data_IF_250236516535
#
_entry.id   IF_250236516535
#
_cell.length_a   1.000
_cell.length_b   1.000
_cell.length_c   1.000
_cell.angle_alpha   90.00
_cell.angle_beta   90.00
_cell.angle_gamma   90.00
#
_symmetry.space_group_name_H-M   'P 1'
#
loop_
_entity.id
_entity.type
_entity.pdbx_description
1 polymer ?
#
# COMPACT_ATOMS: atom_id res chain seq x y z
N UNK A 1 -26.11 -10.26 8.30
CA UNK A 1 -25.44 -10.99 7.65
C UNK A 1 -25.83 -11.91 6.46
N UNK A 2 -26.93 -12.38 6.42
CA UNK A 2 -27.52 -12.45 5.34
C UNK A 2 -28.69 -12.12 4.01
N UNK A 3 -27.89 -10.79 4.36
CA UNK A 3 -28.36 -10.33 2.82
C UNK A 3 -27.29 -9.54 1.86
N UNK A 4 -25.87 -9.65 2.46
CA UNK A 4 -24.83 -9.60 1.89
C UNK A 4 -24.24 -10.06 0.72
N UNK A 5 -25.01 -11.64 0.81
CA UNK A 5 -24.02 -12.68 0.48
C UNK A 5 -24.63 -12.92 -1.21
N UNK A 6 -26.48 -12.61 -1.24
CA UNK A 6 -27.10 -12.85 -2.55
C UNK A 6 -26.09 -12.07 -3.57
N UNK A 7 -25.72 -10.63 -3.14
CA UNK A 7 -25.26 -9.42 -4.13
C UNK A 7 -23.85 -9.55 -4.35
N UNK A 8 -23.12 -10.47 -3.03
CA UNK A 8 -21.74 -11.22 -3.76
C UNK A 8 -21.99 -12.23 -4.27
N UNK A 9 -22.49 -12.80 -4.53
CA UNK A 9 -22.72 -14.47 -5.58
C UNK A 9 -23.16 -13.75 -6.78
N UNK A 10 -24.32 -12.41 -6.85
CA UNK A 10 -24.44 -12.13 -7.99
C UNK A 10 -23.50 -11.59 -9.17
N UNK A 11 -22.80 -10.98 -8.47
CA UNK A 11 -20.95 -10.34 -8.99
C UNK A 11 -20.22 -11.17 -9.03
N UNK A 12 -19.81 -12.83 -8.44
CA UNK A 12 -18.92 -13.91 -9.27
C UNK A 12 -19.50 -14.12 -9.76
N UNK A 13 -21.32 -14.44 -10.08
CA UNK A 13 -21.48 -15.12 -11.52
C UNK A 13 -21.64 -14.20 -12.86
N UNK A 14 -21.76 -12.90 -12.30
CA UNK A 14 -22.35 -11.90 -13.58
C UNK A 14 -21.12 -11.11 -13.93
N UNK A 15 -20.09 -10.92 -13.27
CA UNK A 15 -18.82 -9.61 -13.95
C UNK A 15 -17.56 -10.87 -13.27
N UNK A 16 -16.72 -10.74 -14.99
CA UNK A 16 -15.61 -11.67 -15.28
C UNK A 16 -14.87 -11.28 -14.41
N UNK A 17 -14.28 -10.45 -13.97
CA UNK A 17 -13.20 -9.60 -12.92
C UNK A 17 -13.61 -10.60 -11.89
N UNK A 18 -14.58 -10.99 -10.70
CA UNK A 18 -15.20 -11.97 -9.88
C UNK A 18 -14.97 -13.21 -9.94
N UNK A 19 -14.69 -13.42 -10.99
CA UNK A 19 -15.21 -14.76 -11.58
C UNK A 19 -14.22 -15.72 -10.69
N UNK A 20 -14.24 -16.72 -10.02
CA UNK A 20 -13.60 -17.70 -9.16
C UNK A 20 -13.48 -18.87 -9.73
N UNK A 21 -12.17 -19.60 -9.86
CA UNK A 21 -11.71 -21.08 -9.96
C UNK A 21 -11.14 -21.83 -9.46
N UNK A 22 -10.95 -22.98 -9.33
CA UNK A 22 -9.77 -23.74 -8.86
C UNK A 22 -8.46 -23.83 -9.18
N UNK A 23 -7.16 -23.60 -8.30
CA UNK A 23 -5.96 -24.08 -8.85
C UNK A 23 -4.83 -24.07 -7.66
N UNK A 24 -3.92 -24.75 -8.29
CA UNK A 24 -2.93 -25.37 -7.30
C UNK A 24 -2.19 -24.18 -7.10
N UNK A 25 -2.27 -24.10 -5.94
CA UNK A 25 -1.05 -22.59 -5.44
C UNK A 25 -0.58 -23.38 -4.52
N UNK A 26 1.24 -23.35 -4.54
CA UNK A 26 2.10 -23.78 -4.02
C UNK A 26 1.44 -25.36 -3.24
N UNK A 27 1.03 -26.33 -4.63
CA UNK A 27 0.81 -27.61 -3.62
C UNK A 27 -0.97 -27.72 -3.00
N UNK A 28 -1.26 -26.68 -3.13
CA UNK A 28 -2.69 -26.54 -2.61
C UNK A 28 -3.88 -26.36 -3.02
N UNK A 29 -5.04 -27.26 -3.50
CA UNK A 29 -6.21 -26.38 -4.30
C UNK A 29 -6.50 -25.19 -3.60
N UNK A 30 -6.91 -23.96 -4.22
CA UNK A 30 -7.24 -23.55 -4.28
C UNK A 30 -8.96 -22.66 -4.53
N UNK A 31 -9.71 -22.05 -4.47
CA UNK A 31 -10.25 -20.71 -4.79
C UNK A 31 -9.37 -19.72 -5.17
N UNK A 32 -9.53 -19.22 -6.26
CA UNK A 32 -8.68 -17.96 -6.57
C UNK A 32 -9.69 -17.01 -7.94
N UNK A 33 -9.67 -16.01 -7.60
CA UNK A 33 -10.11 -14.98 -8.87
C UNK A 33 -9.30 -15.43 -10.27
N UNK A 34 -10.22 -16.08 -10.74
CA UNK A 34 -9.60 -16.03 -12.24
C UNK A 34 -8.85 -15.15 -12.63
N UNK A 35 -9.68 -13.68 -12.73
CA UNK A 35 -8.80 -12.87 -14.06
C UNK A 35 -8.04 -11.90 -13.11
N UNK A 36 -7.82 -12.23 -12.04
CA UNK A 36 -6.37 -11.38 -11.28
C UNK A 36 -5.60 -10.43 -12.02
N UNK A 37 -5.11 -9.77 -11.91
CA UNK A 37 -3.51 -9.28 -12.31
C UNK A 37 -2.79 -10.15 -11.30
N UNK A 38 -1.93 -10.42 -11.99
CA UNK A 38 -0.49 -11.07 -11.30
C UNK A 38 0.55 -11.13 -10.63
N UNK A 39 0.51 -9.57 -10.56
CA UNK A 39 1.45 -8.97 -9.62
C UNK A 39 1.28 -7.86 -9.31
N UNK A 40 1.46 -6.70 -8.09
CA UNK A 40 1.21 -5.57 -7.64
C UNK A 40 2.24 -4.71 -8.86
N UNK A 41 2.94 -5.07 -9.70
CA UNK A 41 3.19 -4.17 -10.38
C UNK A 41 1.94 -4.14 -11.63
N UNK A 42 1.38 -4.93 -11.90
CA UNK A 42 -0.05 -4.63 -12.93
C UNK A 42 -0.88 -3.73 -11.87
N UNK A 43 -0.90 -3.64 -10.89
CA UNK A 43 -1.89 -2.46 -10.45
C UNK A 43 -1.24 -0.87 -10.43
N UNK A 44 -0.11 -0.98 -10.29
CA UNK A 44 0.82 0.48 -10.53
C UNK A 44 0.77 0.72 -12.07
N UNK A 45 0.71 -0.17 -12.64
CA UNK A 45 1.24 -0.13 -14.79
C UNK A 45 -0.87 0.66 -14.95
N UNK A 46 -1.62 0.01 -14.29
CA UNK A 46 -3.22 0.51 -14.38
C UNK A 46 -3.89 1.34 -13.73
N UNK A 47 -2.73 1.66 -13.12
CA UNK A 47 -3.42 2.81 -12.27
C UNK A 47 -2.80 4.08 -13.19
N UNK A 48 -1.97 4.40 -13.92
CA UNK A 48 -2.05 5.47 -15.30
C UNK A 48 -3.01 5.28 -15.98
N UNK A 49 -4.34 4.78 -16.03
CA UNK A 49 -5.60 4.92 -16.82
C UNK A 49 -6.37 5.92 -15.81
N UNK A 50 -6.24 6.28 -14.27
CA UNK A 50 -6.40 7.16 -13.54
C UNK A 50 -6.48 8.96 -13.89
N UNK A 51 -5.37 8.80 -14.65
CA UNK A 51 -4.62 9.81 -14.95
C UNK A 51 -4.58 11.18 -13.97
N UNK A 52 -5.00 12.32 -14.14
CA UNK A 52 -4.79 13.30 -13.16
C UNK A 52 -5.73 13.63 -12.28
N UNK A 53 -6.62 12.44 -11.83
CA UNK A 53 -7.53 12.39 -10.86
C UNK A 53 -6.95 12.67 -9.80
N UNK A 54 -6.78 13.00 -8.09
CA UNK A 54 -6.26 12.94 -7.16
C UNK A 54 -6.31 11.53 -6.50
N UNK A 55 -5.14 11.19 -6.58
CA UNK A 55 -4.77 9.95 -5.52
C UNK A 55 -4.72 9.95 -3.89
N UNK A 56 -3.25 10.82 -4.06
CA UNK A 56 -3.14 10.71 -2.41
C UNK A 56 -3.17 12.42 -1.66
N UNK A 57 -3.85 12.55 -0.94
CA UNK A 57 -4.09 14.14 -0.07
C UNK A 57 -3.25 13.79 1.37
N UNK A 58 -2.61 15.00 1.53
CA UNK A 58 -1.92 14.86 2.47
C UNK A 58 -1.60 15.97 2.99
N UNK A 59 -2.26 16.80 3.91
CA UNK A 59 -1.77 18.37 4.56
C UNK A 59 -2.58 19.20 3.58
N UNK A 60 -2.50 19.63 2.78
CA UNK A 60 -3.14 20.34 1.74
C UNK A 60 -2.38 20.56 0.56
N UNK A 61 -1.55 19.20 0.28
CA UNK A 61 -1.02 18.55 -1.28
C UNK A 61 -2.07 17.50 -1.50
N UNK A 62 -2.45 17.48 -3.14
CA UNK A 62 -2.73 16.44 -3.70
C UNK A 62 -1.59 16.13 -5.02
N UNK A 63 -1.43 15.02 -4.63
CA UNK A 63 -0.71 13.99 -6.12
C UNK A 63 -1.64 13.35 -6.56
N UNK A 64 -1.74 13.17 -7.76
CA UNK A 64 -2.91 12.79 -8.86
C UNK A 64 -2.05 11.10 -9.02
N UNK A 65 -2.70 10.14 -9.92
CA UNK A 65 -2.17 9.03 -10.26
C UNK A 65 -0.97 9.43 -10.90
N UNK A 66 -0.94 10.41 -12.06
CA UNK A 66 0.21 10.30 -12.77
C UNK A 66 1.25 10.70 -11.97
N UNK A 67 0.99 11.79 -11.05
CA UNK A 67 2.10 12.50 -10.40
C UNK A 67 3.14 11.37 -9.29
N UNK A 68 2.04 10.12 -9.19
CA UNK A 68 2.46 9.45 -8.46
C UNK A 68 3.72 8.16 -8.72
N UNK A 69 2.71 7.63 -10.11
CA UNK A 69 3.56 6.87 -11.12
C UNK A 69 4.26 7.72 -11.30
N UNK A 70 4.89 8.58 -11.75
CA UNK A 70 6.18 9.29 -11.66
C UNK A 70 7.18 9.20 -10.71
N UNK A 71 6.71 9.86 -9.46
CA UNK A 71 7.10 9.82 -8.00
C UNK A 71 7.96 8.29 -7.66
N UNK A 72 7.10 7.21 -8.45
CA UNK A 72 7.38 6.05 -8.11
C UNK A 72 8.67 5.57 -8.94
N UNK A 73 8.44 5.50 -10.05
CA UNK A 73 9.37 5.41 -11.23
C UNK A 73 11.06 6.37 -10.56
N UNK A 74 10.90 7.46 -10.62
CA UNK A 74 12.07 8.20 -9.71
C UNK A 74 12.58 7.20 -8.63
N UNK A 75 11.96 7.39 -7.56
CA UNK A 75 12.27 6.42 -6.57
C UNK A 75 12.65 5.08 -6.92
N UNK A 76 11.77 4.04 -7.70
CA UNK A 76 12.71 3.12 -8.36
C UNK A 76 14.09 3.37 -8.79
N UNK A 77 14.32 4.16 -9.53
CA UNK A 77 15.42 4.29 -10.05
C UNK A 77 16.67 4.58 -9.08
N UNK A 78 16.42 5.63 -7.77
CA UNK A 78 17.05 5.91 -7.23
C UNK A 78 17.37 4.53 -6.41
N UNK A 79 16.48 3.36 -6.04
CA UNK A 79 16.62 2.48 -5.37
C UNK A 79 17.42 1.87 -6.29
N UNK A 80 17.58 1.39 -7.74
CA UNK A 80 18.61 0.21 -8.32
C UNK A 80 20.06 0.91 -8.37
N UNK A 81 20.16 2.54 -9.06
CA UNK A 81 20.99 3.08 -9.27
C UNK A 81 22.26 3.22 -7.82
N UNK A 82 21.80 3.98 -7.21
CA UNK A 82 22.30 4.57 -6.33
C UNK A 82 22.50 3.45 -5.21
N UNK A 83 21.38 2.61 -4.86
CA UNK A 83 21.60 1.96 -3.55
C UNK A 83 21.67 0.33 -4.34
N UNK A 84 21.84 0.26 -5.20
CA UNK A 84 21.69 -1.16 -6.06
C UNK A 84 20.88 -2.41 -5.55
N UNK A 85 20.02 -1.65 -5.30
CA UNK A 85 18.50 -2.82 -5.07
C UNK A 85 17.92 -3.60 -6.23
N UNK A 86 18.08 -5.02 -6.11
CA UNK A 86 17.97 -6.16 -7.03
C UNK A 86 16.61 -6.85 -6.48
N UNK A 87 15.94 -7.54 -7.27
CA UNK A 87 14.80 -8.74 -7.00
C UNK A 87 15.30 -9.27 -6.15
N UNK A 88 14.22 -9.22 -5.03
CA UNK A 88 14.71 -10.16 -3.64
C UNK A 88 15.07 -9.50 -2.40
N UNK A 89 16.54 -8.58 -3.35
CA UNK A 89 16.58 -7.41 -1.97
C UNK A 89 15.46 -6.94 -0.70
N UNK A 90 15.78 -5.86 0.08
CA UNK A 90 14.86 -5.73 1.22
C UNK A 90 14.79 -3.96 1.12
N UNK A 91 14.10 -3.48 1.38
CA UNK A 91 14.10 -2.37 1.68
C UNK A 91 13.30 -1.82 2.65
N UNK A 92 13.93 -1.32 4.04
CA UNK A 92 13.11 -1.30 5.19
C UNK A 92 12.28 0.31 5.18
N UNK A 93 11.36 0.55 5.43
CA UNK A 93 10.63 1.23 5.86
C UNK A 93 10.30 1.97 6.96
N UNK A 94 10.66 2.86 7.54
CA UNK A 94 10.33 2.93 8.77
C UNK A 94 10.31 4.92 9.05
N UNK A 95 9.25 4.86 8.63
CA UNK A 95 8.61 6.37 8.69
C UNK A 95 6.93 5.99 9.08
N UNK A 96 6.33 7.47 9.73
CA UNK A 96 4.96 7.65 10.36
C UNK A 96 4.02 7.59 8.62
N UNK A 97 2.86 7.36 8.71
CA UNK A 97 2.00 7.59 7.35
C UNK A 97 2.41 8.71 6.88
N UNK A 98 2.93 9.17 5.73
CA UNK A 98 2.99 10.02 4.60
C UNK A 98 3.15 9.71 3.17
N UNK A 99 3.08 10.36 2.28
CA UNK A 99 2.76 9.95 0.74
C UNK A 99 3.95 9.21 0.09
N UNK A 100 5.32 9.90 0.71
CA UNK A 100 6.92 8.98 0.64
C UNK A 100 7.12 7.16 1.29
N UNK A 101 6.49 7.04 2.04
CA UNK A 101 5.93 5.87 2.38
C UNK A 101 5.38 5.16 1.41
N UNK A 102 4.12 5.50 0.60
CA UNK A 102 3.51 4.51 -0.38
C UNK A 102 4.48 4.76 -1.45
N UNK A 103 4.70 5.89 -1.92
CA UNK A 103 5.98 5.85 -2.82
C UNK A 103 7.02 5.23 -2.59
N UNK A 104 7.36 5.01 -1.76
CA UNK A 104 8.80 4.08 -1.59
C UNK A 104 8.39 2.79 -1.54
N UNK A 105 6.95 2.19 -1.16
CA UNK A 105 6.34 0.94 -0.93
C UNK A 105 6.60 0.49 -2.48
N UNK A 106 5.86 1.63 -3.60
CA UNK A 106 5.18 0.97 -4.77
C UNK A 106 6.24 0.90 -5.77
N UNK A 107 7.79 1.88 -4.90
CA UNK A 107 9.22 1.94 -6.07
C UNK A 107 9.70 0.04 -5.44
N UNK A 108 9.49 0.08 -4.03
CA UNK A 108 10.44 -1.21 -4.08
C UNK A 108 9.59 -2.59 -4.51
N UNK A 109 8.78 -2.50 -4.50
CA UNK A 109 7.62 -3.86 -5.22
C UNK A 109 7.85 -3.94 -6.52
N UNK A 110 7.50 -2.49 -7.14
CA UNK A 110 7.90 -2.49 -8.92
C UNK A 110 9.32 -3.43 -9.60
N UNK A 111 10.36 -2.76 -8.59
CA UNK A 111 11.90 -3.77 -8.81
C UNK A 111 12.17 -4.64 -8.26
N UNK A 112 11.08 -5.79 -8.53
CA UNK A 112 11.00 -6.89 -7.57
C UNK A 112 11.42 -6.83 -6.15
N UNK A 113 12.12 -5.68 -5.42
CA UNK A 113 12.61 -5.87 -4.07
C UNK A 113 11.67 -6.31 -2.56
N UNK A 114 11.58 -6.75 -1.55
CA UNK A 114 10.63 -6.62 -0.57
C UNK A 114 10.58 -5.70 0.41
N UNK A 115 9.05 -4.74 0.57
CA UNK A 115 9.36 -3.85 1.29
C UNK A 115 8.99 -4.39 2.79
N UNK A 116 9.93 -3.86 3.51
CA UNK A 116 9.64 -4.45 4.95
C UNK A 116 9.02 -3.02 5.72
N UNK A 117 8.10 -2.93 6.11
CA UNK A 117 7.17 -2.03 6.71
C UNK A 117 7.66 -2.01 8.48
N UNK A 118 8.50 -1.20 8.84
CA UNK A 118 8.76 -1.15 10.05
C UNK A 118 7.57 -0.19 11.03
N UNK A 119 7.59 -0.36 12.28
CA UNK A 119 6.21 -0.18 13.15
C UNK A 119 7.53 1.20 13.57
N UNK A 120 6.30 2.52 13.18
CA UNK A 120 6.76 3.88 13.26
C UNK A 120 6.99 3.92 14.37
N UNK A 121 6.12 3.14 15.59
CA UNK A 121 5.73 3.52 16.96
C UNK A 121 7.07 2.84 18.04
N UNK A 122 7.97 1.89 17.44
CA UNK A 122 8.88 1.55 18.03
C UNK A 122 9.89 2.44 18.66
N UNK A 123 10.90 1.95 19.86
CA UNK A 123 12.12 2.67 20.40
C UNK A 123 12.47 2.42 19.39
N UNK A 124 14.20 3.28 19.26
CA UNK A 124 14.91 2.74 18.33
C UNK A 124 15.82 1.47 18.89
N UNK A 125 15.33 0.81 20.09
CA UNK A 125 16.29 -0.77 20.30
C UNK A 125 15.26 -1.41 19.37
N UNK A 126 14.40 -1.73 19.55
CA UNK A 126 12.79 -2.46 18.76
C UNK A 126 13.03 -2.01 17.30
N UNK A 127 13.55 -1.09 16.38
CA UNK A 127 13.25 -0.73 15.31
C UNK A 127 14.61 -1.53 14.68
N UNK A 128 15.87 -1.45 15.73
CA UNK A 128 16.93 -1.93 15.37
C UNK A 128 16.90 -3.36 14.96
N UNK A 129 16.55 -4.49 16.28
CA UNK A 129 16.51 -5.70 16.01
C UNK A 129 15.67 -6.23 14.54
N UNK A 130 14.47 -5.31 14.13
CA UNK A 130 13.87 -5.67 13.11
C UNK A 130 14.71 -5.37 12.23
N UNK A 131 14.99 -4.73 12.04
CA UNK A 131 16.36 -3.87 11.05
C UNK A 131 17.78 -5.03 10.90
N UNK A 132 17.98 -5.53 12.18
CA UNK A 132 19.57 -6.55 11.82
C UNK A 132 18.64 -8.36 11.43
N UNK A 133 17.33 -7.98 11.70
CA UNK A 133 16.54 -9.29 11.29
C UNK A 133 16.14 -9.49 9.33
N UNK A 134 15.56 -8.39 9.54
CA UNK A 134 15.29 -7.99 7.86
C UNK A 134 16.53 -7.99 6.95
N UNK A 135 18.06 -7.46 7.48
CA UNK A 135 18.76 -7.30 6.92
C UNK A 135 18.78 -6.40 5.53
N UNK A 136 17.96 -5.06 5.55
CA UNK A 136 17.68 -4.64 4.49
C UNK A 136 18.83 -4.10 3.42
N UNK A 137 19.01 -3.87 2.33
CA UNK A 137 19.82 -3.44 1.35
C UNK A 137 19.90 -1.79 1.63
N UNK A 138 18.94 -1.31 2.00
CA UNK A 138 18.55 0.35 2.35
C UNK A 138 17.75 0.43 3.16
N UNK A 139 17.70 1.76 4.44
CA UNK A 139 16.66 2.13 4.93
C UNK A 139 16.03 3.41 4.52
N UNK A 140 14.70 3.55 4.21
CA UNK A 140 13.94 4.70 3.79
C UNK A 140 13.12 5.38 4.82
N UNK A 141 13.19 6.60 5.67
CA UNK A 141 12.92 7.04 6.59
C UNK A 141 12.58 8.75 6.87
N UNK A 142 11.48 8.66 7.97
CA UNK A 142 11.53 10.46 8.22
C UNK A 142 12.77 10.64 9.18
N UNK A 143 13.32 11.76 9.16
CA UNK A 143 14.05 12.30 10.20
C UNK A 143 13.54 11.81 11.66
N UNK A 144 12.60 12.02 11.89
CA UNK A 144 12.38 11.94 13.76
C UNK A 144 12.42 10.60 13.83
N UNK A 145 12.19 9.51 12.93
CA UNK A 145 12.32 7.81 13.21
C UNK A 145 13.44 7.70 12.93
N UNK A 146 14.31 8.01 12.18
CA UNK A 146 16.28 7.88 12.00
C UNK A 146 16.62 8.38 13.00
N UNK A 147 16.11 9.57 13.65
CA UNK A 147 16.93 10.17 14.82
C UNK A 147 16.71 9.06 16.12
N UNK A 148 15.95 7.98 16.25
CA UNK A 148 15.79 7.03 17.00
C UNK A 148 16.87 5.69 17.01
N UNK A 149 17.42 5.67 15.46
CA UNK A 149 18.26 4.68 15.21
C UNK A 149 19.86 5.39 14.84
N UNK A 150 19.96 5.77 14.66
CA UNK A 150 20.97 6.98 14.17
C UNK A 150 22.07 6.76 14.64
N UNK A 151 22.25 6.62 15.64
CA UNK A 151 23.78 5.99 16.23
C UNK A 151 24.00 4.19 15.98
N UNK A 152 23.35 3.82 15.85
CA UNK A 152 23.30 2.47 15.63
C UNK A 152 23.36 1.74 14.71
N UNK A 153 22.17 2.68 13.78
CA UNK A 153 21.96 1.50 12.23
C UNK A 153 23.17 2.03 11.19
N UNK A 154 23.55 0.60 10.34
CA UNK A 154 24.61 0.89 10.02
C UNK A 154 24.79 0.88 8.25
N UNK A 155 23.37 0.50 7.85
CA UNK A 155 22.70 0.65 6.45
C UNK A 155 22.59 1.76 5.33
N UNK A 156 22.79 1.95 4.58
CA UNK A 156 22.35 2.96 3.91
C UNK A 156 20.90 3.22 4.01
N UNK A 157 21.12 4.61 4.53
CA UNK A 157 19.82 5.32 4.64
C UNK A 157 19.42 6.69 4.17
N UNK A 158 17.93 6.62 3.36
CA UNK A 158 17.35 7.75 2.19
C UNK A 158 16.06 8.14 3.33
N UNK A 159 16.58 10.22 3.91
CA UNK A 159 15.35 10.81 4.62
C UNK A 159 14.41 11.17 3.52
N UNK A 160 13.36 11.36 3.74
CA UNK A 160 12.42 11.67 3.33
C UNK A 160 12.80 12.98 3.20
N UNK A 161 12.87 13.72 3.90
CA UNK A 161 13.09 15.20 4.50
C UNK A 161 14.48 15.70 3.43
N UNK A 162 15.04 14.89 2.90
CA UNK A 162 16.43 15.54 2.18
C UNK A 162 16.14 15.00 0.75
N UNK A 163 15.27 14.54 0.42
CA UNK A 163 14.59 13.82 -0.90
C UNK A 163 13.56 14.38 -1.49
N UNK A 164 13.94 15.28 -2.83
CA UNK A 164 12.90 16.01 -3.49
C UNK A 164 13.18 15.18 -4.88
N UNK A 165 12.15 14.25 -5.28
CA UNK A 165 12.07 13.53 -5.94
C UNK A 165 11.65 14.04 -7.50
N UNK A 166 10.86 15.35 -6.85
CA UNK A 166 10.68 16.08 -8.68
C UNK A 166 12.06 16.81 -9.11
N UNK A 167 12.77 16.75 -8.12
CA UNK A 167 14.37 17.58 -9.08
C UNK A 167 15.13 16.34 -9.48
N UNK A 168 14.41 14.87 -9.57
CA UNK A 168 15.16 14.00 -10.19
C UNK A 168 14.88 14.03 -11.47
N UNK A 169 15.96 14.21 -12.42
CA UNK A 169 15.48 13.87 -13.77
C UNK A 169 14.91 12.45 -14.24
N UNK A 170 16.03 11.35 -13.69
CA UNK A 170 16.19 10.24 -14.20
C UNK A 170 14.48 9.11 -13.76
N UNK A 171 14.23 8.41 -14.08
CA UNK A 171 13.23 7.38 -13.92
C UNK A 171 13.47 6.10 -14.25
N UNK A 172 12.58 5.22 -13.81
CA UNK A 172 12.55 3.58 -14.09
C UNK A 172 12.01 3.69 -15.63
N UNK A 173 12.54 3.11 -16.42
CA UNK A 173 12.25 3.04 -18.05
C UNK A 173 10.78 2.21 -18.17
N UNK A 174 10.80 1.13 -17.39
CA UNK A 174 9.62 -0.10 -17.48
C UNK A 174 9.96 -0.27 -15.98
N UNK A 175 9.12 -1.32 -15.66
CA UNK A 175 8.95 -2.23 -14.53
C UNK A 175 9.00 -3.60 -14.97
N UNK A 176 9.77 -4.21 -14.29
CA UNK A 176 9.63 -6.00 -14.16
C UNK A 176 8.56 -6.92 -13.71
N UNK A 177 8.60 -7.71 -14.70
CA UNK A 177 7.84 -8.85 -14.61
C UNK A 177 8.32 -9.98 -13.19
N UNK A 178 6.90 -10.02 -12.20
CA UNK A 178 7.06 -10.63 -11.05
C UNK A 178 6.64 -11.49 -10.98
N UNK A 179 6.83 -13.01 -10.49
CA UNK A 179 5.72 -13.87 -10.09
C UNK A 179 4.88 -13.62 -8.74
N UNK A 180 3.57 -13.95 -9.22
CA UNK A 180 2.76 -13.72 -8.27
C UNK A 180 2.55 -14.49 -6.62
N UNK A 181 3.47 -15.54 -6.44
CA UNK A 181 3.88 -15.93 -5.23
C UNK A 181 5.44 -15.74 -4.72
N UNK A 182 6.13 -14.67 -5.45
CA UNK A 182 7.15 -13.96 -4.62
C UNK A 182 6.27 -13.04 -3.81
N UNK A 183 7.65 -12.87 -2.65
CA UNK A 183 7.52 -11.98 -1.55
C UNK A 183 6.92 -10.61 -1.72
N UNK A 184 6.45 -9.73 -1.53
CA UNK A 184 5.96 -8.40 -1.96
C UNK A 184 6.15 -7.62 -0.69
N UNK A 185 6.23 -8.47 0.89
CA UNK A 185 6.45 -7.12 1.39
C UNK A 185 6.24 -8.31 2.87
N UNK A 186 7.11 -7.46 3.79
CA UNK A 186 7.12 -8.34 5.25
C UNK A 186 7.04 -6.88 6.14
N UNK A 187 5.80 -7.45 6.96
CA UNK A 187 4.87 -6.74 7.96
C UNK A 187 5.25 -7.33 9.91
N UNK A 188 5.70 -6.65 10.49
CA UNK A 188 6.28 -6.82 11.74
C UNK A 188 4.89 -7.15 12.35
N UNK A 189 4.71 -8.22 13.21
CA UNK A 189 3.57 -8.54 14.51
C UNK A 189 4.33 -8.63 15.51
N UNK A 190 3.78 -8.01 16.78
CA UNK A 190 3.98 -8.04 17.89
C UNK A 190 4.48 -9.39 18.53
N UNK A 191 5.54 -10.11 18.62
CA UNK A 191 5.55 -11.89 18.78
C UNK A 191 5.51 -11.44 20.64
N UNK A 192 4.79 -12.89 20.53
CA UNK A 192 4.69 -12.76 22.29
C UNK A 192 6.35 -13.38 23.23
N UNK A 193 7.19 -12.95 22.42
CA UNK A 193 8.55 -13.33 22.55
C UNK A 193 9.65 -11.87 22.85
N UNK A 194 8.76 -11.10 22.93
CA UNK A 194 9.55 -9.73 22.63
C UNK A 194 10.29 -9.43 21.42
N UNK A 195 10.37 -10.11 20.46
CA UNK A 195 11.27 -10.03 19.31
C UNK A 195 10.41 -9.58 18.43
N UNK A 196 10.11 -8.65 17.52
CA UNK A 196 9.15 -8.53 16.23
C UNK A 196 9.23 -10.03 15.14
N UNK A 197 8.24 -10.48 14.55
CA UNK A 197 8.03 -11.32 13.86
C UNK A 197 7.86 -10.72 12.38
N UNK A 198 8.97 -11.10 11.71
CA UNK A 198 8.45 -10.58 10.06
C UNK A 198 7.22 -11.24 9.27
N UNK A 199 6.04 -10.67 8.92
CA UNK A 199 4.99 -11.83 8.31
C UNK A 199 5.48 -11.78 6.52
N UNK A 200 5.72 -12.63 6.07
CA UNK A 200 5.80 -12.90 4.48
C UNK A 200 5.11 -12.54 3.82
N UNK A 201 4.46 -11.97 2.81
CA UNK A 201 3.42 -11.31 2.24
C UNK A 201 3.64 -11.42 1.01
N UNK A 202 2.96 -12.29 0.33
CA UNK A 202 3.34 -12.54 -1.51
C UNK A 202 2.28 -11.50 -2.13
N UNK A 203 2.81 -10.89 -3.34
CA UNK A 203 1.97 -10.52 -4.83
C UNK A 203 0.66 -11.31 -4.73
N UNK A 204 0.34 -12.05 -4.50
CA UNK A 204 -0.60 -13.23 -4.60
C UNK A 204 -1.67 -12.80 -3.88
N UNK A 205 -1.30 -12.84 -2.33
CA UNK A 205 -1.69 -12.59 -1.21
C UNK A 205 -2.44 -11.07 -1.01
N UNK A 206 -2.02 -10.24 -1.09
CA UNK A 206 -2.19 -8.51 -1.17
C UNK A 206 -2.88 -8.81 -2.62
N UNK A 207 -3.19 -8.93 -3.84
CA UNK A 207 -4.33 -8.99 -4.92
C UNK A 207 -5.46 -9.74 -4.15
N UNK A 208 -5.68 -10.28 -3.71
CA UNK A 208 -6.44 -11.44 -3.10
C UNK A 208 -7.41 -11.12 -2.25
N UNK A 209 -6.88 -9.69 -1.39
CA UNK A 209 -7.20 -9.39 -0.37
C UNK A 209 -8.16 -8.01 -1.24
N UNK A 210 -6.94 -7.01 -1.99
CA UNK A 210 -7.44 -6.38 -2.70
C UNK A 210 -8.95 -6.19 -3.38
N UNK A 211 -8.87 -7.29 -4.41
CA UNK A 211 -9.99 -7.76 -4.81
C UNK A 211 -11.44 -8.22 -3.41
N UNK A 212 -11.21 -8.90 -2.64
CA UNK A 212 -12.11 -9.37 -1.79
C UNK A 212 -13.01 -7.58 -1.39
N UNK A 213 -11.73 -6.72 -0.66
CA UNK A 213 -12.39 -5.59 -0.54
C UNK A 213 -13.34 -4.44 -1.44
N UNK A 214 -12.81 -4.98 -3.33
CA UNK A 214 -13.25 -4.38 -4.17
C UNK A 214 -14.95 -5.06 -4.38
N UNK A 215 -14.78 -6.00 -4.01
CA UNK A 215 -16.06 -6.95 -4.29
C UNK A 215 -17.08 -6.93 -3.05
N UNK A 216 -16.63 -7.00 -2.20
CA UNK A 216 -17.43 -5.88 -1.01
C UNK A 216 -18.15 -4.74 -1.10
N UNK A 217 -17.11 -3.83 -1.41
CA UNK A 217 -17.28 -2.67 -1.74
C UNK A 217 -18.41 -2.49 -3.04
N UNK A 218 -18.31 -3.07 -4.03
CA UNK A 218 -19.45 -3.36 -4.93
C UNK A 218 -20.97 -3.89 -4.87
N UNK A 219 -20.67 -4.93 -3.63
CA UNK A 219 -21.86 -6.01 -2.85
C UNK A 219 -22.57 -4.21 -2.32
N UNK A 220 -21.69 -3.57 -1.49
CA UNK A 220 -22.34 -2.65 -0.65
C UNK A 220 -22.59 -1.58 -1.22
N UNK A 221 -22.27 -1.18 -2.83
CA UNK A 221 -22.63 -0.42 -3.93
C UNK A 221 -23.76 -0.43 -3.99
N UNK A 222 -24.24 -2.02 -4.45
CA UNK A 222 -25.36 -2.71 -5.45
C UNK A 222 -26.90 -2.72 -4.13
N UNK A 223 -25.95 -2.50 -3.17
CA UNK A 223 -27.39 -2.87 -1.70
C UNK A 223 -28.07 -1.21 -1.39
N UNK A 224 -26.89 -0.50 -1.27
CA UNK A 224 -27.35 1.10 -0.98
C UNK A 224 -28.02 1.53 -2.33
N UNK A 225 -27.41 1.20 -3.56
CA UNK A 225 -28.60 1.79 -4.75
C UNK A 225 -30.07 1.24 -4.73
N UNK A 226 -30.30 -0.28 -4.77
CA UNK A 226 -31.28 -0.88 -4.36
C UNK A 226 -32.13 -0.23 -3.03
N UNK A 227 -31.90 0.52 -1.99
CA UNK A 227 -32.27 1.31 -1.24
C UNK A 227 -32.67 3.12 -1.35
N UNK A 228 -32.08 3.36 -2.93
CA UNK A 228 -31.97 4.62 -3.68
C UNK A 228 -31.05 5.73 -3.27
N UNK A 229 -29.72 4.69 -2.55
CA UNK A 229 -28.45 6.01 -2.17
C UNK A 229 -27.26 5.34 -3.74
N UNK A 230 -27.20 6.67 -4.17
CA UNK A 230 -26.60 6.54 -5.24
C UNK A 230 -25.06 7.12 -5.14
N UNK A 231 -23.93 6.22 -4.80
CA UNK A 231 -22.65 6.43 -4.62
C UNK A 231 -22.08 6.81 -5.64
N UNK A 232 -22.70 7.19 -7.14
CA UNK A 232 -21.92 7.68 -8.41
C UNK A 232 -21.17 8.49 -8.49
N UNK A 233 -21.99 9.47 -7.78
CA UNK A 233 -22.34 10.83 -7.79
C UNK A 233 -21.04 10.71 -6.84
N UNK A 234 -19.97 10.84 -5.92
CA UNK A 234 -19.24 10.89 -5.26
C UNK A 234 -17.73 10.47 -5.89
N UNK A 235 -16.71 11.43 -5.21
CA UNK A 235 -15.52 10.77 -5.83
C UNK A 235 -15.11 9.90 -4.22
N UNK A 236 -14.82 8.58 -4.47
CA UNK A 236 -14.70 7.94 -3.41
C UNK A 236 -13.16 8.22 -3.23
N UNK A 237 -13.54 9.09 -1.46
CA UNK A 237 -12.42 9.34 -0.96
C UNK A 237 -12.60 8.48 0.70
N UNK A 238 -11.28 7.95 0.72
CA UNK A 238 -11.07 7.10 2.04
C UNK A 238 -9.88 8.18 2.97
N UNK A 239 -10.65 8.16 4.19
CA UNK A 239 -9.71 8.30 5.17
C UNK A 239 -8.62 7.59 6.22
N UNK A 240 -7.38 7.49 5.92
CA UNK A 240 -6.48 6.84 6.09
C UNK A 240 -6.06 6.96 7.10
N UNK A 241 -6.34 6.20 8.22
CA UNK A 241 -6.08 6.73 9.91
C UNK A 241 -5.11 5.11 10.42
N UNK A 242 -5.39 4.39 9.70
CA UNK A 242 -4.41 2.93 10.24
C UNK A 242 -3.33 3.23 10.09
N UNK A 243 -2.09 2.56 10.32
CA UNK A 243 -0.61 2.50 10.15
C UNK A 243 -0.19 1.85 8.94
N UNK A 244 0.58 2.44 7.55
CA UNK A 244 1.10 1.63 6.53
C UNK A 244 1.73 0.59 6.98
N UNK A 245 2.35 0.87 8.00
CA UNK A 245 2.85 -0.47 8.13
C UNK A 245 2.20 -1.55 9.12
N UNK A 246 1.12 -1.81 8.77
CA UNK A 246 0.19 -2.68 8.86
C UNK A 246 -0.40 -3.09 7.91
N UNK A 247 -0.96 -4.54 7.95
CA UNK A 247 -1.72 -4.77 6.64
C UNK A 247 -3.17 -3.94 6.46
N UNK A 248 -3.69 -3.53 7.46
CA UNK A 248 -4.71 -3.06 7.42
C UNK A 248 -4.52 -1.72 6.71
N UNK A 249 -3.76 -0.88 7.12
CA UNK A 249 -3.55 0.67 6.25
C UNK A 249 -3.21 0.15 5.35
N UNK A 250 -1.82 -0.85 4.84
CA UNK A 250 -1.17 -0.77 3.54
C UNK A 250 -2.44 -1.45 2.47
N UNK A 251 -3.35 -2.17 2.91
CA UNK A 251 -3.99 -2.69 1.88
C UNK A 251 -4.98 -2.03 1.56
N UNK A 252 -5.85 -1.32 2.77
CA UNK A 252 -6.82 -0.38 1.60
C UNK A 252 -6.52 0.61 1.54
N UNK A 253 -5.48 1.49 2.35
CA UNK A 253 -5.16 3.09 2.11
C UNK A 253 -3.96 2.82 1.08
N UNK A 254 -3.33 2.11 0.72
CA UNK A 254 -2.54 2.51 -0.26
C UNK A 254 -2.69 1.22 -0.92
N UNK A 255 -2.83 -0.16 -1.58
CA UNK A 255 -2.91 -1.15 -2.56
C UNK A 255 -4.21 -1.00 -3.46
N UNK A 256 -5.46 -1.13 -2.53
CA UNK A 256 -6.60 -1.31 -3.16
C UNK A 256 -7.19 -0.03 -3.45
N UNK A 257 -7.05 1.48 -2.84
CA UNK A 257 -7.19 2.55 -2.98
C UNK A 257 -6.33 2.87 -4.65
N UNK A 258 -5.01 2.51 -4.97
CA UNK A 258 -4.91 2.88 -5.43
C UNK A 258 -5.18 1.98 -7.38
N UNK A 259 -5.40 0.70 -7.03
CA UNK A 259 -6.19 -0.26 -8.35
C UNK A 259 -7.59 0.44 -8.48
N UNK A 260 -8.30 1.02 -7.60
CA UNK A 260 -9.28 1.56 -7.60
C UNK A 260 -9.79 2.34 -8.15
N UNK A 261 -8.75 3.37 -8.23
CA UNK A 261 -8.58 4.50 -8.78
C UNK A 261 -9.86 5.59 -7.44
N UNK A 262 -9.62 5.72 -6.52
CA UNK A 262 -10.00 6.07 -5.13
C UNK A 262 -8.73 7.08 -4.30
N UNK A 263 -9.43 7.71 -3.66
CA UNK A 263 -8.49 9.23 -3.16
C UNK A 263 -8.39 8.44 -2.06
N UNK A 264 -6.83 8.28 -1.74
CA UNK A 264 -6.70 8.71 0.14
C UNK A 264 -5.94 9.81 0.73
N UNK A 265 -6.91 10.22 1.85
CA UNK A 265 -6.31 11.14 2.51
C UNK A 265 -6.01 10.45 3.39
N UNK A 266 -4.31 11.13 3.45
CA UNK A 266 -3.32 10.52 4.33
C UNK A 266 -3.48 11.16 5.78
N UNK A 267 -3.91 10.80 6.82
CA UNK A 267 -3.81 11.23 7.92
C UNK A 267 -2.32 11.44 8.81
N UNK A 268 -2.04 12.35 9.50
CA UNK A 268 -0.96 12.93 10.22
C UNK A 268 -1.07 13.22 11.45
N UNK A 269 -0.11 12.52 12.19
CA UNK A 269 0.76 12.81 13.61
C UNK A 269 -0.38 12.09 14.40
N UNK A 270 -0.79 12.23 15.82
CA UNK A 270 -1.14 11.65 16.53
C UNK A 270 -2.95 11.58 16.46
N UNK A 271 -3.60 10.67 16.82
CA UNK A 271 -5.19 10.67 16.64
C UNK A 271 -6.09 12.01 17.09
N UNK A 272 -6.83 12.57 16.75
CA UNK A 272 -7.43 13.27 17.08
C UNK A 272 -9.03 13.38 16.51
N UNK A 273 -9.60 13.33 17.52
CA UNK A 273 -11.25 13.39 17.10
C UNK A 273 -11.86 14.31 16.54
N UNK A 274 -11.51 15.36 17.10
CA UNK A 274 -11.89 16.66 16.25
C UNK A 274 -11.07 16.99 15.03
N UNK A 275 -10.16 16.76 14.74
CA UNK A 275 -9.26 16.76 13.79
C UNK A 275 -9.73 16.01 12.78
N UNK A 276 -10.34 14.53 12.78
CA UNK A 276 -11.04 13.74 12.08
C UNK A 276 -11.86 14.05 11.14
N UNK A 277 -13.11 14.58 11.83
CA UNK A 277 -14.28 14.95 12.06
C UNK A 277 -13.90 16.53 10.94
N UNK A 278 -13.15 17.28 11.01
CA UNK A 278 -13.17 18.25 10.43
C UNK A 278 -12.61 17.98 9.12
N UNK A 279 -11.75 16.63 8.88
CA UNK A 279 -11.13 15.90 7.98
C UNK A 279 -12.29 15.59 6.95
N UNK A 280 -13.26 15.05 7.66
CA UNK A 280 -14.18 14.38 6.68
C UNK A 280 -15.12 15.28 6.17
N UNK A 281 -15.23 16.60 6.97
CA UNK A 281 -16.06 17.64 6.28
C UNK A 281 -15.71 18.63 4.91
N UNK A 282 -14.09 18.62 5.58
CA UNK A 282 -13.60 19.04 4.36
C UNK A 282 -13.27 18.60 3.21
N UNK A 283 -12.86 17.18 2.93
CA UNK A 283 -12.86 16.72 1.88
C UNK A 283 -13.95 15.34 1.30
N UNK A 284 -15.03 15.94 2.43
CA UNK A 284 -16.38 14.88 1.63
C UNK A 284 -15.58 13.70 1.91
N UNK A 285 -15.18 13.28 3.05
CA UNK A 285 -14.82 11.83 3.22
C UNK A 285 -15.73 10.66 2.51
N UNK A 286 -15.53 9.72 2.28
CA UNK A 286 -16.83 8.83 1.85
C UNK A 286 -16.73 7.86 2.49
N UNK A 287 -15.64 7.40 2.86
CA UNK A 287 -15.09 5.64 3.71
C UNK A 287 -13.93 5.99 4.77
N UNK A 288 -14.18 5.13 5.83
CA UNK A 288 -13.51 5.56 7.19
C UNK A 288 -13.19 4.25 7.91
N UNK A 289 -11.91 3.94 7.77
CA UNK A 289 -11.86 2.26 8.80
C UNK A 289 -10.84 2.40 9.44
N UNK A 290 -10.93 2.25 11.26
CA UNK A 290 -9.80 1.94 11.68
C UNK A 290 -9.91 0.97 12.77
#
# INVERSE_FOLDING_TARGET
MMHSDKYIQALIDSQPFFEVNQENVLGVEMDVFKNRPRSLVDFIELSASHGEKPYLIYQDKVISFDQHLTLVKKAAHILQSQHNVKPGDRVAIYAANCPEWIIFFWATVSIGAIACGLNGWWKGSEAIKAIDAADPNVIVSDQKRFDRIADQVKHPTLIFEDLDLSLYEQELNSFIRIDEDECACLLYTSGTTGTPKGVMTSHRSMIANSTLQMLQGAAVSQHSSSHGIDWSKNTPTSLLTSPLFHVSGLSAGAVTSLFAGSTTLVYDGRFLADKVIKLIQKFSVTSWGG
#
